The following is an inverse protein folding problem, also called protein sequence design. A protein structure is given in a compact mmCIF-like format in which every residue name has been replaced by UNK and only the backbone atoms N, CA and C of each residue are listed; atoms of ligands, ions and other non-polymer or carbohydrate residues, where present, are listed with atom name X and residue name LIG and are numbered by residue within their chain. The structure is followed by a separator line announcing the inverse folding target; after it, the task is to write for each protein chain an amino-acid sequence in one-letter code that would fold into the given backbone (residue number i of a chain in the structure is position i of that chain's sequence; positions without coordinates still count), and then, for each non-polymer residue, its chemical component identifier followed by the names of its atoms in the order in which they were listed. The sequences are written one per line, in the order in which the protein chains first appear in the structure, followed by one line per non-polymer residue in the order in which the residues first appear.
data_IF_894197678762
#
_entry.id   IF_894197678762
#
_cell.length_a   1.000
_cell.length_b   1.000
_cell.length_c   1.000
_cell.angle_alpha   90.00
_cell.angle_beta   90.00
_cell.angle_gamma   90.00
#
_symmetry.space_group_name_H-M   'P 1'
#
loop_
_entity.id
_entity.type
_entity.pdbx_description
1 polymer ?
#
# COMPACT_ATOMS: atom_id res chain seq x y z
N UNK A 1 9.19 -23.22 -13.32
CA UNK A 1 8.18 -23.96 -14.10
C UNK A 1 7.34 -24.42 -13.60
N UNK A 2 5.82 -24.09 -13.14
CA UNK A 2 4.83 -23.23 -14.13
C UNK A 2 3.61 -22.53 -13.70
N UNK A 3 4.03 -21.44 -14.13
CA UNK A 3 3.47 -20.09 -13.65
C UNK A 3 2.05 -20.01 -14.23
N UNK A 4 1.02 -20.77 -13.69
CA UNK A 4 -0.58 -20.93 -14.27
C UNK A 4 -0.62 -19.62 -15.09
N UNK A 5 -1.45 -19.55 -15.98
CA UNK A 5 -1.86 -17.93 -16.80
C UNK A 5 -2.62 -18.00 -15.91
N UNK A 6 -3.11 -16.67 -15.23
CA UNK A 6 -3.68 -16.08 -14.77
C UNK A 6 -5.39 -15.98 -15.61
N UNK A 7 -6.04 -16.52 -15.37
CA UNK A 7 -7.31 -16.18 -16.91
C UNK A 7 -7.60 -14.81 -16.83
N UNK A 8 -7.40 -14.40 -17.89
CA UNK A 8 -7.70 -13.43 -18.19
C UNK A 8 -9.54 -13.12 -18.17
N UNK A 9 -10.15 -13.27 -16.97
CA UNK A 9 -11.69 -13.10 -16.95
C UNK A 9 -11.31 -11.91 -18.01
N UNK A 10 -12.85 -11.45 -18.91
CA UNK A 10 -12.92 -11.26 -19.34
C UNK A 10 -14.24 -10.68 -18.94
N UNK A 11 -13.46 -9.04 -18.38
CA UNK A 11 -14.46 -8.05 -17.91
C UNK A 11 -14.85 -7.94 -19.26
N UNK A 12 -16.44 -8.74 -19.21
CA UNK A 12 -17.18 -8.24 -20.22
C UNK A 12 -18.00 -7.75 -19.19
N UNK A 13 -17.48 -6.01 -19.51
CA UNK A 13 -17.79 -4.85 -18.92
C UNK A 13 -19.63 -4.52 -19.90
N UNK A 14 -20.10 -4.92 -18.64
CA UNK A 14 -21.86 -4.92 -19.52
C UNK A 14 -22.28 -3.67 -19.54
N UNK A 15 -21.69 -3.00 -20.81
CA UNK A 15 -21.81 -1.14 -21.56
C UNK A 15 -23.16 -1.62 -22.33
N UNK A 16 -23.07 -2.81 -23.15
CA UNK A 16 -23.83 -3.14 -24.24
C UNK A 16 -25.34 -2.29 -24.54
N UNK A 17 -26.11 -2.69 -22.79
CA UNK A 17 -27.02 -2.29 -23.15
C UNK A 17 -27.99 -0.42 -23.43
N UNK A 18 -26.87 0.48 -22.42
CA UNK A 18 -27.08 2.05 -22.76
C UNK A 18 -26.25 2.70 -23.54
N UNK A 19 -25.67 2.17 -24.53
CA UNK A 19 -25.05 2.63 -26.10
C UNK A 19 -26.07 2.23 -26.83
N UNK A 20 -26.56 1.06 -26.83
CA UNK A 20 -27.61 0.62 -27.88
C UNK A 20 -28.54 1.32 -27.74
N UNK A 21 -29.06 1.58 -26.35
CA UNK A 21 -30.16 2.45 -25.94
C UNK A 21 -30.58 3.82 -26.64
N UNK A 22 -28.84 4.66 -26.38
CA UNK A 22 -28.37 5.91 -26.82
C UNK A 22 -29.00 6.33 -28.53
N UNK A 23 -28.18 4.60 -29.38
CA UNK A 23 -28.43 4.95 -30.44
C UNK A 23 -29.58 4.66 -31.32
N UNK A 24 -30.95 4.20 -30.46
CA UNK A 24 -31.79 4.08 -30.81
C UNK A 24 -32.78 4.88 -30.32
N UNK A 25 -32.64 5.63 -29.28
CA UNK A 25 -33.03 7.07 -28.86
C UNK A 25 -32.66 7.93 -29.93
N UNK A 26 -31.69 7.97 -30.24
CA UNK A 26 -31.28 8.94 -31.45
C UNK A 26 -31.70 8.37 -32.96
N UNK A 27 -31.52 7.49 -33.13
CA UNK A 27 -32.33 7.32 -34.68
C UNK A 27 -33.71 7.19 -34.55
N UNK A 28 -34.25 7.20 -33.52
CA UNK A 28 -36.07 7.90 -33.56
C UNK A 28 -36.38 9.09 -33.53
N UNK A 29 -35.42 9.63 -32.73
CA UNK A 29 -36.04 11.13 -32.70
C UNK A 29 -35.08 12.00 -34.33
N UNK A 30 -34.16 11.21 -34.97
CA UNK A 30 -33.83 11.85 -35.90
C UNK A 30 -34.69 11.46 -37.21
N UNK A 31 -35.13 10.18 -37.21
CA UNK A 31 -36.24 9.63 -38.14
C UNK A 31 -37.64 10.85 -37.58
N UNK A 32 -37.79 10.93 -36.33
CA UNK A 32 -39.36 11.58 -36.19
C UNK A 32 -39.27 13.35 -36.71
N UNK A 33 -37.95 13.90 -36.38
CA UNK A 33 -37.38 15.20 -36.64
C UNK A 33 -37.52 15.03 -38.35
N UNK A 34 -37.02 13.98 -39.26
CA UNK A 34 -36.63 14.19 -40.62
C UNK A 34 -38.49 14.07 -41.11
N UNK A 35 -39.48 13.13 -40.63
CA UNK A 35 -40.32 13.40 -41.08
C UNK A 35 -40.97 14.22 -40.40
N UNK A 36 -41.38 15.04 -39.32
CA UNK A 36 -41.81 16.21 -39.08
C UNK A 36 -41.11 17.29 -39.99
N UNK A 37 -40.03 17.61 -40.68
CA UNK A 37 -39.64 18.36 -41.71
C UNK A 37 -40.55 18.31 -43.32
N UNK A 38 -40.29 16.70 -43.11
CA UNK A 38 -41.37 16.31 -44.43
C UNK A 38 -42.64 16.80 -44.78
N UNK A 39 -43.71 16.67 -43.13
CA UNK A 39 -45.28 16.95 -43.03
C UNK A 39 -45.13 18.43 -43.34
N UNK A 40 -44.07 19.21 -42.89
CA UNK A 40 -44.36 20.84 -42.58
C UNK A 40 -44.08 21.23 -44.16
N UNK A 41 -43.09 21.10 -44.70
CA UNK A 41 -42.98 21.27 -46.51
C UNK A 41 -44.24 20.67 -47.06
N UNK A 42 -44.62 19.32 -46.76
CA UNK A 42 -45.95 19.25 -47.24
C UNK A 42 -47.40 20.26 -46.91
N UNK A 43 -47.30 20.75 -45.67
CA UNK A 43 -48.62 21.64 -45.15
C UNK A 43 -48.08 23.23 -45.47
N UNK A 44 -46.94 23.42 -45.92
CA UNK A 44 -46.58 24.73 -46.53
C UNK A 44 -47.03 24.84 -48.00
N UNK A 45 -46.80 23.87 -49.10
CA UNK A 45 -46.92 23.63 -50.37
C UNK A 45 -48.74 23.74 -50.26
N UNK A 46 -49.40 22.78 -49.06
CA UNK A 46 -51.16 23.17 -49.08
C UNK A 46 -51.58 24.26 -48.90
N UNK A 47 -50.99 24.78 -47.98
CA UNK A 47 -51.00 26.26 -47.59
C UNK A 47 -51.19 27.06 -48.68
N UNK A 48 -50.01 27.26 -49.95
CA UNK A 48 -49.85 27.95 -51.19
C UNK A 48 -50.84 27.62 -52.14
N UNK A 49 -51.10 26.73 -51.79
CA UNK A 49 -52.25 26.22 -52.81
C UNK A 49 -53.70 26.51 -52.64
N UNK A 50 -54.14 26.52 -51.19
CA UNK A 50 -55.22 27.06 -50.47
C UNK A 50 -55.46 28.53 -50.78
N UNK A 51 -54.09 29.43 -50.73
CA UNK A 51 -54.64 30.29 -51.21
C UNK A 51 -54.79 31.01 -52.53
N UNK A 52 -54.09 30.56 -53.68
CA UNK A 52 -54.32 30.68 -55.25
C UNK A 52 -55.79 29.89 -55.09
N UNK A 53 -56.72 29.18 -54.55
CA UNK A 53 -58.06 28.57 -55.08
C UNK A 53 -58.84 29.51 -54.20
N UNK A 54 -58.42 30.41 -53.17
CA UNK A 54 -59.26 31.39 -52.41
C UNK A 54 -60.11 30.52 -51.23
N UNK A 55 -59.37 29.63 -50.86
CA UNK A 55 -60.39 28.20 -50.12
C UNK A 55 -59.47 28.51 -48.03
N UNK A 56 -60.47 29.38 -47.72
CA UNK A 56 -59.75 30.16 -46.19
C UNK A 56 -59.95 29.06 -45.14
N UNK A 57 -60.62 27.84 -45.24
CA UNK A 57 -60.89 26.69 -44.45
C UNK A 57 -59.72 25.97 -44.42
N UNK A 58 -58.84 25.29 -46.10
CA UNK A 58 -57.85 24.59 -46.08
C UNK A 58 -56.83 25.20 -45.25
N UNK A 59 -56.48 27.03 -45.36
CA UNK A 59 -55.61 27.62 -45.12
C UNK A 59 -55.63 27.72 -43.72
N UNK A 60 -56.63 27.75 -42.84
CA UNK A 60 -56.68 27.85 -41.00
C UNK A 60 -56.13 26.35 -40.46
N UNK A 61 -56.71 25.26 -41.33
CA UNK A 61 -56.32 23.83 -40.84
C UNK A 61 -54.92 23.42 -41.14
N UNK A 62 -54.70 23.94 -42.22
CA UNK A 62 -52.94 23.90 -42.60
C UNK A 62 -51.53 24.88 -41.29
N UNK A 63 -52.44 25.81 -40.93
CA UNK A 63 -51.55 26.73 -39.89
C UNK A 63 -52.18 25.92 -38.74
N UNK A 64 -53.29 25.87 -38.38
CA UNK A 64 -53.41 24.63 -36.82
C UNK A 64 -52.17 23.32 -37.16
N UNK A 65 -52.36 23.20 -37.70
CA UNK A 65 -51.33 21.63 -37.91
C UNK A 65 -49.70 22.26 -38.04
N UNK A 66 -49.63 23.24 -38.16
CA UNK A 66 -48.23 23.81 -38.57
C UNK A 66 -47.90 23.88 -36.58
N UNK A 67 -48.56 24.70 -36.37
CA UNK A 67 -48.60 25.15 -34.83
C UNK A 67 -48.29 23.94 -33.93
N UNK A 68 -48.92 23.28 -34.16
CA UNK A 68 -49.24 21.40 -33.20
C UNK A 68 -48.10 21.06 -33.35
N UNK A 69 -47.48 20.94 -34.81
CA UNK A 69 -45.73 20.21 -34.89
C UNK A 69 -44.74 21.29 -34.24
N UNK A 70 -44.68 22.19 -34.16
CA UNK A 70 -43.58 22.96 -33.50
C UNK A 70 -44.31 22.85 -31.86
N UNK A 71 -45.30 23.03 -31.41
CA UNK A 71 -45.22 22.72 -30.01
C UNK A 71 -45.34 21.32 -29.66
N UNK A 72 -45.23 20.16 -30.34
CA UNK A 72 -44.64 18.60 -29.87
C UNK A 72 -42.95 18.94 -30.26
N UNK A 73 -42.59 19.52 -31.23
CA UNK A 73 -40.84 19.62 -31.31
C UNK A 73 -40.05 20.21 -30.03
N UNK A 74 -41.19 21.22 -29.89
CA UNK A 74 -40.49 21.71 -28.22
C UNK A 74 -40.73 21.24 -27.28
N UNK A 75 -41.58 20.50 -27.11
CA UNK A 75 -41.77 19.26 -25.91
C UNK A 75 -40.71 18.17 -26.18
N UNK A 76 -40.11 17.71 -27.01
CA UNK A 76 -39.26 17.10 -27.44
C UNK A 76 -38.05 16.98 -27.07
N UNK A 77 -37.96 18.43 -27.61
CA UNK A 77 -35.96 18.97 -27.43
C UNK A 77 -35.78 19.20 -26.03
N UNK A 78 -36.52 19.95 -25.08
CA UNK A 78 -36.32 19.63 -24.03
C UNK A 78 -35.99 18.65 -23.11
N UNK A 79 -36.21 17.55 -22.71
CA UNK A 79 -35.96 16.25 -22.23
C UNK A 79 -35.01 16.13 -22.98
N UNK A 80 -34.52 15.90 -24.04
CA UNK A 80 -33.67 15.33 -25.01
C UNK A 80 -32.50 15.74 -24.28
N UNK A 81 -32.22 17.18 -24.67
CA UNK A 81 -31.23 18.25 -23.88
C UNK A 81 -30.54 17.98 -22.52
N UNK A 82 -32.00 17.93 -21.62
CA UNK A 82 -31.56 17.98 -20.11
C UNK A 82 -31.16 16.29 -20.32
N UNK A 83 -31.41 15.29 -20.60
CA UNK A 83 -30.94 13.63 -20.36
C UNK A 83 -29.64 13.80 -20.92
N UNK A 84 -29.11 14.52 -21.73
CA UNK A 84 -28.07 14.76 -22.59
C UNK A 84 -27.02 15.06 -22.00
N UNK A 85 -27.60 16.10 -21.60
CA UNK A 85 -26.14 16.60 -20.47
C UNK A 85 -25.90 16.03 -19.07
N UNK A 86 -27.16 15.50 -18.46
CA UNK A 86 -27.15 14.60 -17.40
C UNK A 86 -26.16 13.33 -17.47
N UNK A 87 -26.49 12.46 -18.77
CA UNK A 87 -25.86 11.51 -18.33
C UNK A 87 -24.44 11.59 -18.82
N UNK A 88 -23.87 12.99 -20.01
CA UNK A 88 -22.41 13.22 -20.50
C UNK A 88 -21.64 13.43 -18.78
N UNK A 89 -22.08 14.58 -18.25
CA UNK A 89 -21.96 14.99 -16.73
C UNK A 89 -21.76 13.94 -16.07
N UNK A 90 -22.51 12.29 -15.74
CA UNK A 90 -22.30 11.85 -14.57
C UNK A 90 -21.46 11.17 -14.92
N UNK A 91 -20.99 10.45 -16.59
CA UNK A 91 -20.41 9.56 -17.21
C UNK A 91 -18.82 10.24 -17.14
N UNK A 92 -18.59 11.53 -17.19
CA UNK A 92 -17.21 12.54 -17.08
C UNK A 92 -16.82 12.23 -15.56
N UNK A 93 -17.63 12.55 -14.51
CA UNK A 93 -17.34 12.36 -13.27
C UNK A 93 -16.93 11.14 -12.50
N UNK A 94 -17.79 9.95 -13.34
CA UNK A 94 -17.99 8.56 -13.07
C UNK A 94 -16.34 8.14 -13.40
N UNK A 95 -15.79 8.60 -14.56
CA UNK A 95 -14.64 8.37 -14.95
C UNK A 95 -13.26 8.95 -14.33
N UNK A 96 -13.79 10.09 -13.97
CA UNK A 96 -12.61 11.40 -12.98
C UNK A 96 -12.15 10.21 -11.70
N UNK A 97 -13.41 10.06 -11.25
CA UNK A 97 -13.46 9.19 -9.65
C UNK A 97 -12.58 7.82 -10.20
N UNK A 98 -12.99 7.42 -10.82
CA UNK A 98 -11.91 5.85 -11.37
C UNK A 98 -10.91 6.31 -11.40
N UNK A 99 -10.56 6.75 -11.69
CA UNK A 99 -8.52 7.24 -12.55
C UNK A 99 -8.20 7.86 -11.11
N UNK A 100 -8.75 8.89 -10.11
CA UNK A 100 -8.44 9.12 -9.19
C UNK A 100 -7.88 7.82 -7.87
N UNK A 101 -9.23 6.90 -7.84
CA UNK A 101 -9.11 5.70 -7.38
C UNK A 101 -8.08 4.92 -7.77
N UNK A 102 -7.61 4.49 -9.25
CA UNK A 102 -6.48 3.65 -9.43
C UNK A 102 -5.53 3.90 -9.11
N UNK A 103 -5.18 5.60 -9.67
CA UNK A 103 -4.30 6.05 -9.23
C UNK A 103 -3.64 6.10 -7.81
N UNK A 104 -4.43 6.60 -6.76
CA UNK A 104 -4.24 6.26 -5.55
C UNK A 104 -3.39 4.66 -5.07
N UNK A 105 -4.48 4.17 -5.42
CA UNK A 105 -4.37 2.41 -5.22
C UNK A 105 -3.06 2.35 -5.41
N UNK A 106 -2.49 2.77 -6.76
CA UNK A 106 -1.48 2.08 -7.18
C UNK A 106 -0.22 2.69 -6.57
N UNK A 107 -0.16 3.98 -6.10
CA UNK A 107 0.89 4.52 -5.43
C UNK A 107 1.34 4.12 -4.23
N UNK A 108 -0.21 3.39 -3.75
CA UNK A 108 -0.15 2.54 -2.26
C UNK A 108 0.60 1.41 -2.57
N UNK A 109 0.29 0.42 -3.51
CA UNK A 109 0.47 -0.30 -4.37
C UNK A 109 2.22 -0.65 -4.26
N UNK A 110 2.69 0.27 -4.63
CA UNK A 110 4.28 0.64 -4.74
C UNK A 110 4.75 1.11 -2.99
N UNK A 111 4.15 1.84 -2.96
CA UNK A 111 5.18 2.19 -1.33
C UNK A 111 5.03 0.93 -0.53
N UNK A 112 3.77 0.22 -0.38
CA UNK A 112 3.77 -0.96 0.00
C UNK A 112 4.52 -2.13 -0.45
N UNK A 113 5.00 -2.52 -1.49
CA UNK A 113 5.83 -3.28 -2.60
C UNK A 113 7.15 -3.33 -1.39
N UNK A 114 7.14 -1.24 -1.62
CA UNK A 114 9.09 -1.16 -1.12
C UNK A 114 9.09 -1.35 0.40
N UNK A 115 8.16 -0.64 1.13
CA UNK A 115 8.44 -0.91 2.64
C UNK A 115 8.76 -2.62 2.87
N UNK A 116 8.03 -3.43 2.04
CA UNK A 116 7.85 -5.10 2.09
C UNK A 116 9.02 -5.66 1.91
N UNK A 117 9.99 -4.91 0.13
CA UNK A 117 10.77 -6.02 0.05
C UNK A 117 12.48 -5.06 -0.04
N UNK A 118 12.36 -3.90 0.71
CA UNK A 118 13.14 -3.21 0.98
C UNK A 118 13.63 -2.83 2.25
N UNK A 119 12.92 -2.16 3.12
CA UNK A 119 12.35 -1.80 4.24
C UNK A 119 12.52 -2.64 5.04
N UNK A 120 12.19 -4.12 5.27
CA UNK A 120 11.82 -5.18 6.07
C UNK A 120 13.41 -5.83 5.92
N UNK A 121 13.90 -6.05 4.69
CA UNK A 121 14.59 -7.04 4.84
C UNK A 121 16.00 -5.98 5.00
N UNK A 122 16.35 -4.74 5.00
CA UNK A 122 17.23 -3.94 5.52
C UNK A 122 16.89 -4.00 6.87
N UNK A 123 16.12 -3.47 7.91
CA UNK A 123 15.56 -3.80 9.25
C UNK A 123 15.73 -4.94 9.90
N UNK A 124 16.07 -6.43 9.06
CA UNK A 124 15.99 -7.42 9.54
C UNK A 124 18.02 -7.79 9.73
N UNK A 125 18.29 -7.33 8.74
CA UNK A 125 19.79 -7.45 8.10
C UNK A 125 20.39 -6.32 9.54
N UNK A 126 20.38 -5.11 9.68
CA UNK A 126 20.35 -3.95 11.04
C UNK A 126 20.58 -5.60 12.47
N UNK A 127 19.37 -5.81 12.61
CA UNK A 127 19.17 -6.21 13.48
C UNK A 127 20.05 -7.50 13.83
N UNK A 128 20.44 -8.79 12.98
CA UNK A 128 20.86 -9.45 12.75
C UNK A 128 22.49 -9.33 12.51
N UNK A 129 23.05 -8.25 11.78
CA UNK A 129 24.30 -7.19 12.58
C UNK A 129 24.59 -7.01 13.69
N UNK A 130 23.61 -6.58 14.54
CA UNK A 130 23.70 -6.04 15.74
C UNK A 130 23.96 -6.49 16.42
N UNK A 131 22.78 -8.05 16.67
CA UNK A 131 23.06 -9.40 17.63
C UNK A 131 24.28 -10.15 17.67
N UNK A 132 24.87 -10.34 16.01
CA UNK A 132 26.40 -10.49 16.39
C UNK A 132 27.50 -9.74 16.17
N UNK A 133 27.44 -8.67 16.30
CA UNK A 133 28.50 -7.36 16.71
C UNK A 133 28.74 -7.46 18.40
N UNK A 134 27.37 -7.69 18.88
CA UNK A 134 27.17 -8.00 20.55
C UNK A 134 27.96 -9.23 21.10
N UNK A 135 27.37 -10.54 20.00
CA UNK A 135 27.82 -11.72 20.42
C UNK A 135 29.79 -12.40 20.08
N UNK A 136 29.90 -11.01 19.00
CA UNK A 136 31.61 -11.75 19.29
C UNK A 136 32.28 -10.49 20.56
N UNK A 137 31.28 -9.32 20.83
CA UNK A 137 32.05 -8.13 21.72
C UNK A 137 31.96 -9.15 22.95
N UNK A 138 30.64 -10.24 23.10
CA UNK A 138 30.51 -10.85 24.32
C UNK A 138 31.65 -11.65 24.68
N UNK A 139 31.45 -12.38 23.46
CA UNK A 139 33.10 -13.74 23.48
C UNK A 139 34.16 -13.41 23.78
N UNK A 140 34.55 -12.31 23.13
CA UNK A 140 35.66 -11.31 23.38
C UNK A 140 35.84 -11.20 24.42
N UNK A 141 35.09 -10.67 25.66
CA UNK A 141 35.16 -10.07 26.66
C UNK A 141 35.08 -11.12 27.70
N UNK A 142 34.68 -12.54 27.58
CA UNK A 142 34.83 -13.72 28.35
C UNK A 142 36.03 -14.50 27.96
N UNK A 143 37.02 -14.26 26.69
CA UNK A 143 37.99 -14.59 26.46
C UNK A 143 38.76 -14.17 27.19
N UNK A 144 39.20 -12.52 26.70
CA UNK A 144 40.03 -11.82 28.35
C UNK A 144 39.90 -12.01 29.18
N UNK A 145 38.60 -12.10 29.94
CA UNK A 145 38.42 -12.86 31.56
C UNK A 145 38.98 -14.04 31.71
N UNK A 146 39.01 -14.96 31.01
CA UNK A 146 39.41 -16.36 31.18
C UNK A 146 41.12 -16.36 31.26
N UNK A 147 41.46 -15.24 29.97
CA UNK A 147 42.83 -15.14 30.07
C UNK A 147 43.54 -14.38 31.00
N UNK A 148 42.76 -13.53 31.75
CA UNK A 148 43.12 -12.86 32.80
C UNK A 148 42.81 -13.97 34.20
N UNK A 149 41.84 -14.73 34.33
CA UNK A 149 41.87 -15.53 35.67
C UNK A 149 43.08 -16.27 35.43
N UNK A 150 43.59 -16.84 34.23
CA UNK A 150 44.48 -17.85 34.21
C UNK A 150 46.23 -17.68 34.53
N UNK A 151 45.74 -16.21 34.17
CA UNK A 151 47.38 -15.66 34.45
C UNK A 151 47.34 -14.95 35.77
N UNK A 152 46.29 -14.91 36.60
CA UNK A 152 46.45 -14.58 38.21
C UNK A 152 46.47 -16.21 38.84
N UNK A 153 45.44 -16.96 38.07
CA UNK A 153 45.90 -18.18 38.99
C UNK A 153 47.30 -18.59 39.07
N UNK A 154 47.83 -18.65 37.84
CA UNK A 154 49.43 -18.58 37.45
C UNK A 154 50.09 -18.10 38.54
N UNK A 155 50.05 -16.42 38.44
CA UNK A 155 50.92 -15.68 39.44
C UNK A 155 50.83 -16.10 40.49
N UNK A 156 49.34 -16.70 41.34
CA UNK A 156 49.33 -16.71 42.72
C UNK A 156 50.09 -18.10 43.13
N UNK A 157 50.10 -19.01 42.50
CA UNK A 157 50.66 -20.58 41.86
C UNK A 157 52.61 -20.16 42.25
N UNK A 158 52.62 -19.11 41.65
CA UNK A 158 53.95 -18.62 41.29
C UNK A 158 54.24 -18.52 42.99
N UNK A 159 53.46 -17.55 43.43
CA UNK A 159 53.90 -16.60 44.94
C UNK A 159 53.38 -18.30 46.04
N UNK A 160 52.54 -19.00 45.86
CA UNK A 160 52.50 -20.06 46.46
C UNK A 160 54.09 -21.00 46.67
N UNK A 161 54.71 -21.14 45.56
CA UNK A 161 55.89 -21.76 45.40
C UNK A 161 57.05 -20.74 45.68
N UNK A 162 56.99 -19.68 45.86
CA UNK A 162 58.21 -18.82 46.46
C UNK A 162 58.14 -19.46 48.09
N UNK A 163 56.67 -19.28 48.30
CA UNK A 163 56.63 -19.02 49.76
C UNK A 163 57.26 -20.84 50.74
N UNK A 164 56.76 -21.74 49.77
CA UNK A 164 57.69 -22.65 49.93
C UNK A 164 59.20 -22.86 50.43
N UNK A 165 59.47 -22.29 48.93
CA UNK A 165 61.22 -21.86 48.96
C UNK A 165 61.65 -21.24 50.02
N UNK A 166 60.68 -19.97 50.29
CA UNK A 166 60.82 -19.04 51.82
C UNK A 166 60.60 -20.09 53.36
N UNK A 167 59.87 -20.88 53.06
CA UNK A 167 59.86 -21.62 54.76
C UNK A 167 60.86 -23.02 55.06
N UNK A 168 61.36 -23.06 53.63
CA UNK A 168 62.21 -24.26 53.83
C UNK A 168 63.66 -23.66 54.00
N UNK A 169 63.91 -22.69 53.47
CA UNK A 169 65.44 -21.59 53.91
C UNK A 169 65.46 -20.78 55.00
N UNK A 170 64.17 -20.15 55.58
CA UNK A 170 64.19 -19.37 56.50
C UNK A 170 62.87 -19.44 57.22
N UNK A 171 62.18 -20.34 58.49
CA UNK A 171 60.91 -21.06 59.03
C UNK A 171 60.82 -19.00 59.53
N UNK A 172 61.36 -18.42 59.78
CA UNK A 172 61.12 -17.65 60.94
C UNK A 172 61.48 -16.28 60.66
N UNK A 173 61.52 -15.90 59.24
CA UNK A 173 61.77 -14.62 58.07
C UNK A 173 60.66 -13.76 57.79
N UNK A 174 60.39 -12.29 58.50
CA UNK A 174 59.73 -11.51 58.71
C UNK A 174 58.38 -11.85 57.34
N UNK A 175 59.55 -11.98 56.19
CA UNK A 175 59.21 -11.99 54.71
C UNK A 175 57.83 -13.38 54.28
N UNK A 176 58.38 -14.19 55.01
CA UNK A 176 57.78 -15.82 54.64
C UNK A 176 56.54 -15.20 55.54
N UNK A 177 56.08 -14.94 56.39
CA UNK A 177 55.06 -14.67 57.67
C UNK A 177 54.09 -13.34 56.71
N UNK A 178 54.98 -12.04 56.13
CA UNK A 178 54.38 -11.67 55.61
C UNK A 178 53.41 -11.98 54.22
N UNK A 179 54.10 -12.92 53.26
CA UNK A 179 53.39 -13.54 52.01
C UNK A 179 52.65 -14.59 52.43
N UNK A 180 52.26 -15.40 53.52
CA UNK A 180 51.48 -16.47 54.00
C UNK A 180 50.49 -15.50 54.15
N UNK A 181 50.78 -14.45 55.01
CA UNK A 181 49.10 -13.92 55.23
C UNK A 181 48.42 -12.83 54.09
N UNK A 182 49.28 -12.39 53.36
CA UNK A 182 49.24 -12.10 51.91
C UNK A 182 47.57 -13.26 51.40
N UNK A 183 48.36 -14.77 51.31
CA UNK A 183 47.97 -15.58 50.33
C UNK A 183 46.73 -16.26 51.52
N UNK A 184 46.89 -16.07 52.75
CA UNK A 184 45.45 -16.62 53.16
C UNK A 184 44.45 -15.40 53.07
N UNK A 185 44.53 -14.43 53.03
CA UNK A 185 43.80 -13.29 53.03
C UNK A 185 43.48 -13.37 51.20
N UNK A 186 44.38 -13.67 50.32
CA UNK A 186 43.69 -14.35 48.78
C UNK A 186 42.97 -15.52 48.49
N UNK A 187 42.80 -16.47 49.75
CA UNK A 187 41.70 -17.79 49.72
C UNK A 187 40.80 -17.40 50.26
N UNK A 188 40.65 -16.62 51.70
CA UNK A 188 39.32 -15.76 52.19
C UNK A 188 38.65 -15.02 50.90
N UNK A 189 39.31 -14.32 49.88
CA UNK A 189 38.80 -13.56 48.94
C UNK A 189 37.56 -14.78 48.00
N UNK A 190 38.42 -15.50 47.64
CA UNK A 190 38.15 -16.47 46.58
C UNK A 190 37.00 -17.68 46.71
N UNK A 191 37.12 -17.62 48.21
CA UNK A 191 36.11 -18.51 48.78
C UNK A 191 34.70 -17.43 49.14
N UNK A 192 34.97 -16.44 49.04
CA UNK A 192 33.48 -15.62 49.36
C UNK A 192 32.85 -15.19 47.83
N UNK A 193 33.63 -14.58 46.78
CA UNK A 193 33.57 -14.81 45.18
C UNK A 193 32.55 -16.11 44.69
N UNK A 194 33.20 -17.45 45.25
CA UNK A 194 32.57 -18.44 44.85
C UNK A 194 30.77 -18.49 44.70
N UNK A 195 30.34 -18.23 43.90
CA UNK A 195 28.86 -18.30 43.81
C UNK A 195 27.95 -19.42 44.32
N UNK A 196 26.95 -19.52 45.27
CA UNK A 196 26.52 -20.08 46.18
C UNK A 196 25.63 -21.06 44.44
N UNK A 197 26.09 -22.19 43.51
CA UNK A 197 24.80 -22.62 42.62
C UNK A 197 23.84 -22.94 42.95
N UNK A 198 22.79 -21.94 43.02
CA UNK A 198 21.19 -21.78 43.23
C UNK A 198 21.20 -23.37 42.10
N UNK A 199 20.78 -24.66 41.93
CA UNK A 199 19.97 -25.17 41.55
C UNK A 199 18.82 -24.86 41.26
N UNK A 200 18.28 -24.63 40.51
CA UNK A 200 16.66 -24.23 40.04
C UNK A 200 16.34 -25.50 39.20
N UNK A 201 15.66 -26.03 40.10
CA UNK A 201 14.59 -26.96 39.66
C UNK A 201 13.35 -26.82 39.20
#
# INVERSE_FOLDING_TARGET
MTLAPISIEQKVVLLLPWDSYRAHLILRTTVCFAISILTCLGVIALMSYAILYGNWLIFGISLSIILLLISVALILDLPVKNKFFGTSLTNEISQDISNLGVESIEKFRVAFANIRNSFIPNMRDLYDRLQNDYDVAISRKEAQIHDLSQNLDSMVNDKRQELVICMESNPNSPQARALQEQLNRWDKFEQKDSPKRRHSS
#
